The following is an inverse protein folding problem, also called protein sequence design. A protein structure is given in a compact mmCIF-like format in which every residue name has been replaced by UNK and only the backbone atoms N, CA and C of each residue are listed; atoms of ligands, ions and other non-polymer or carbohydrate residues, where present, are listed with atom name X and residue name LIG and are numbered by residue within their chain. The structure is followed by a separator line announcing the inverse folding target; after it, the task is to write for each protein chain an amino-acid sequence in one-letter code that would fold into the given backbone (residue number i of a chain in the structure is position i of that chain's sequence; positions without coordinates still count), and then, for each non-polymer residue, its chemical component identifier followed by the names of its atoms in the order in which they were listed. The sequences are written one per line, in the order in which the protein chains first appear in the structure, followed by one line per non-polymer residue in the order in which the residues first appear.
data_IF_677350648405
#
_entry.id   IF_677350648405
#
_cell.length_a   1.000
_cell.length_b   1.000
_cell.length_c   1.000
_cell.angle_alpha   90.00
_cell.angle_beta   90.00
_cell.angle_gamma   90.00
#
_symmetry.space_group_name_H-M   'P 1'
#
loop_
_entity.id
_entity.type
_entity.pdbx_description
1 polymer ?
#
# COMPACT_ATOMS: atom_id res chain seq x y z
N UNK A 1 -21.46 43.22 68.35
CA UNK A 1 -22.23 42.04 68.02
C UNK A 1 -22.99 42.35 66.55
N UNK A 2 -21.84 42.28 65.44
CA UNK A 2 -22.52 42.10 63.76
C UNK A 2 -21.20 41.68 63.57
N UNK A 3 -21.01 40.45 63.03
CA UNK A 3 -20.74 39.47 62.38
C UNK A 3 -19.78 39.92 60.94
N UNK A 4 -18.60 39.68 60.88
CA UNK A 4 -17.69 38.81 60.30
C UNK A 4 -18.69 38.50 58.57
N UNK A 5 -17.76 38.61 57.75
CA UNK A 5 -17.74 38.23 56.29
C UNK A 5 -16.41 38.21 55.71
N UNK A 6 -15.37 37.26 55.34
CA UNK A 6 -13.82 36.83 54.50
C UNK A 6 -14.73 37.10 53.48
N UNK A 7 -13.79 37.48 52.40
CA UNK A 7 -13.63 36.79 51.16
C UNK A 7 -12.26 36.93 50.91
N UNK A 8 -11.34 36.44 50.85
CA UNK A 8 -9.75 35.80 50.75
C UNK A 8 -10.44 35.47 49.17
N UNK A 9 -9.98 36.47 47.84
CA UNK A 9 -9.64 36.14 46.81
C UNK A 9 -8.64 34.74 46.34
N UNK A 10 -8.33 33.93 46.59
CA UNK A 10 -7.10 33.34 46.16
C UNK A 10 -6.69 33.39 44.45
N UNK A 11 -5.91 34.11 44.27
CA UNK A 11 -5.27 34.56 42.96
C UNK A 11 -4.27 33.03 42.75
N UNK A 12 -5.12 32.05 41.97
CA UNK A 12 -4.42 31.21 41.45
C UNK A 12 -4.08 31.72 40.14
N UNK A 13 -2.70 32.06 40.23
CA UNK A 13 -2.00 31.93 39.06
C UNK A 13 -2.17 30.58 38.22
N UNK A 14 -2.94 30.93 37.18
CA UNK A 14 -2.74 29.74 35.93
C UNK A 14 -1.10 28.77 36.27
N UNK A 15 -0.34 28.40 36.40
CA UNK A 15 0.92 28.20 35.66
C UNK A 15 0.31 27.14 34.79
N UNK A 16 0.07 28.27 33.73
CA UNK A 16 0.12 27.68 32.12
C UNK A 16 1.30 27.46 31.67
N UNK A 17 1.77 25.78 32.55
CA UNK A 17 2.73 25.16 31.61
C UNK A 17 2.63 25.62 30.41
N UNK A 18 3.95 25.91 29.29
CA UNK A 18 3.57 25.26 27.73
C UNK A 18 4.04 24.37 28.10
N UNK A 19 3.48 23.41 27.35
CA UNK A 19 3.34 22.04 27.04
C UNK A 19 4.34 22.62 25.75
N UNK A 20 5.63 21.79 26.16
CA UNK A 20 6.82 21.93 24.86
C UNK A 20 5.97 21.16 23.97
N UNK A 21 5.59 22.13 22.57
CA UNK A 21 5.51 21.27 20.91
C UNK A 21 6.83 20.24 21.09
N UNK A 22 6.87 19.08 21.16
CA UNK A 22 6.87 18.05 20.48
C UNK A 22 7.92 18.29 19.74
N UNK A 23 8.94 18.65 19.05
CA UNK A 23 9.87 19.41 17.96
C UNK A 23 9.49 17.92 17.36
N UNK A 24 8.91 17.72 16.07
CA UNK A 24 8.69 16.90 14.73
C UNK A 24 10.18 16.75 14.61
N UNK A 25 10.53 15.42 15.10
CA UNK A 25 12.00 14.58 14.39
C UNK A 25 11.94 14.31 12.78
N UNK A 26 12.22 15.34 12.30
CA UNK A 26 12.57 15.46 10.71
C UNK A 26 12.61 13.65 10.32
N UNK A 27 11.52 12.93 10.13
CA UNK A 27 11.61 11.48 9.66
C UNK A 27 12.03 11.82 7.98
N UNK A 28 13.72 11.37 8.06
CA UNK A 28 14.17 11.56 6.73
C UNK A 28 13.50 10.57 6.31
N UNK A 29 12.68 10.90 5.02
CA UNK A 29 11.58 9.97 4.32
C UNK A 29 12.34 9.00 4.02
N UNK A 30 11.67 7.48 4.53
CA UNK A 30 11.87 6.40 4.44
C UNK A 30 12.54 5.87 2.52
N UNK A 31 13.30 5.30 2.46
CA UNK A 31 13.52 5.26 1.22
C UNK A 31 12.75 4.28 0.68
N UNK A 32 12.11 4.23 -0.77
CA UNK A 32 11.39 3.52 -1.11
C UNK A 32 11.71 1.95 -1.77
N UNK A 33 10.77 1.32 -1.39
CA UNK A 33 11.91 -0.71 -1.47
C UNK A 33 11.01 -1.50 -2.77
N UNK A 34 11.13 -1.91 -3.91
CA UNK A 34 10.69 -3.04 -4.67
C UNK A 34 11.62 -4.23 -4.56
N UNK A 35 11.43 -4.86 -4.11
CA UNK A 35 11.92 -6.52 -3.96
C UNK A 35 11.62 -7.37 -5.08
N UNK A 36 12.19 -7.82 -6.09
CA UNK A 36 12.43 -8.36 -7.29
C UNK A 36 12.97 -10.06 -6.47
N UNK A 37 12.50 -11.52 -6.98
CA UNK A 37 13.12 -12.53 -6.34
C UNK A 37 12.52 -13.84 -6.45
N UNK A 38 13.56 -14.60 -7.13
CA UNK A 38 13.76 -15.40 -7.70
C UNK A 38 13.25 -16.95 -6.35
N UNK A 39 12.87 -16.19 -6.05
CA UNK A 39 12.68 -17.03 -4.25
C UNK A 39 12.05 -19.00 -4.73
N UNK A 40 12.26 -19.51 -4.13
CA UNK A 40 12.12 -21.14 -4.12
C UNK A 40 13.24 -21.45 -4.82
N UNK A 41 14.09 -20.72 -5.72
CA UNK A 41 15.50 -21.14 -6.88
C UNK A 41 16.25 -21.97 -5.09
N UNK A 42 16.42 -20.81 -4.44
CA UNK A 42 17.53 -20.86 -3.24
C UNK A 42 16.91 -20.99 -1.68
N UNK A 43 16.87 -21.39 -0.97
CA UNK A 43 16.41 -21.37 0.77
C UNK A 43 16.81 -20.23 1.53
N UNK A 44 17.95 -18.98 0.42
CA UNK A 44 18.08 -17.83 1.22
C UNK A 44 17.45 -16.91 0.95
N UNK A 45 16.75 -17.05 -0.11
CA UNK A 45 15.97 -15.55 -1.28
C UNK A 45 14.66 -15.70 0.13
N UNK A 46 14.15 -16.99 0.99
CA UNK A 46 13.41 -17.12 2.23
C UNK A 46 13.91 -16.45 3.20
N UNK A 47 14.95 -16.42 3.36
CA UNK A 47 15.88 -16.16 4.52
C UNK A 47 15.69 -14.49 4.70
N UNK A 48 16.12 -14.58 3.38
CA UNK A 48 16.45 -12.76 3.23
C UNK A 48 15.26 -12.40 3.38
N UNK A 49 13.76 -12.68 2.77
CA UNK A 49 12.63 -12.25 2.66
C UNK A 49 12.25 -12.19 4.14
N UNK A 50 12.40 -13.02 5.01
CA UNK A 50 12.10 -12.84 6.33
C UNK A 50 12.76 -11.93 6.94
N UNK A 51 14.32 -11.89 6.81
CA UNK A 51 14.83 -10.59 6.97
C UNK A 51 14.51 -9.42 6.84
N UNK A 52 13.99 -9.30 5.84
CA UNK A 52 13.82 -7.65 5.04
C UNK A 52 12.62 -7.33 6.07
N UNK A 53 11.36 -8.35 5.93
CA UNK A 53 9.94 -7.81 6.83
C UNK A 53 10.62 -7.45 8.68
N UNK A 54 10.99 -8.21 9.16
CA UNK A 54 11.68 -7.62 10.19
C UNK A 54 12.26 -6.52 10.48
N UNK A 55 12.49 -5.81 9.10
CA UNK A 55 13.20 -4.32 9.40
C UNK A 55 12.62 -3.38 8.56
N UNK A 56 10.89 -3.78 8.34
CA UNK A 56 10.11 -3.21 7.37
C UNK A 56 9.45 -1.65 8.14
N UNK A 57 10.07 -1.81 9.18
CA UNK A 57 9.96 -0.14 9.79
C UNK A 57 10.80 0.32 8.94
N UNK A 58 11.90 0.51 8.80
CA UNK A 58 12.76 1.72 8.18
C UNK A 58 12.47 1.71 6.61
N UNK A 59 11.46 1.10 5.69
CA UNK A 59 11.64 1.71 4.25
C UNK A 59 10.16 1.75 4.05
N UNK A 60 10.18 2.02 3.60
CA UNK A 60 8.46 2.09 2.42
C UNK A 60 8.39 0.71 1.30
N UNK A 61 7.88 -0.12 1.91
CA UNK A 61 7.98 -1.90 1.03
C UNK A 61 6.55 -1.32 -0.04
N UNK A 62 7.18 -1.43 -1.24
CA UNK A 62 6.37 -0.47 -2.51
C UNK A 62 5.86 -2.31 -2.97
N UNK A 63 6.66 -3.23 -2.99
CA UNK A 63 6.49 -4.33 -4.09
C UNK A 63 7.07 -5.65 -3.46
N UNK A 64 6.46 -6.31 -3.41
CA UNK A 64 7.22 -8.00 -3.32
C UNK A 64 6.98 -8.41 -4.31
N UNK A 65 7.88 -9.03 -5.33
CA UNK A 65 7.45 -9.47 -6.69
C UNK A 65 8.21 -10.94 -6.80
N UNK A 66 7.39 -11.60 -7.04
CA UNK A 66 8.21 -13.36 -7.51
C UNK A 66 8.71 -12.76 -9.13
N UNK A 67 9.85 -13.35 -9.27
CA UNK A 67 10.03 -13.46 -10.58
C UNK A 67 11.23 -14.51 -11.02
N UNK A 68 11.49 -14.67 -12.26
CA UNK A 68 12.10 -15.73 -13.07
C UNK A 68 13.81 -15.24 -12.48
N UNK A 69 14.65 -16.00 -13.14
CA UNK A 69 16.20 -15.91 -13.05
C UNK A 69 16.31 -16.94 -14.12
N UNK A 70 17.85 -16.87 -14.58
CA UNK A 70 18.46 -18.16 -15.58
C UNK A 70 18.55 -18.94 -14.73
N UNK A 71 18.72 -19.13 -13.39
CA UNK A 71 18.15 -20.50 -12.40
C UNK A 71 17.07 -20.96 -12.29
N UNK A 72 15.87 -19.99 -12.63
CA UNK A 72 14.96 -20.70 -12.50
C UNK A 72 13.69 -19.65 -13.28
N UNK A 73 13.96 -20.34 -14.74
CA UNK A 73 13.74 -19.57 -15.98
C UNK A 73 11.81 -19.53 -16.24
N UNK A 74 11.20 -20.84 -15.83
CA UNK A 74 10.16 -20.61 -16.22
C UNK A 74 8.56 -20.63 -15.40
N UNK A 75 9.26 -20.68 -14.14
CA UNK A 75 8.60 -20.52 -13.02
C UNK A 75 8.45 -19.64 -11.57
N UNK A 76 7.38 -18.93 -11.25
CA UNK A 76 7.79 -18.05 -9.97
C UNK A 76 6.94 -18.97 -8.37
N UNK A 77 7.21 -18.47 -7.79
CA UNK A 77 6.99 -18.81 -6.44
C UNK A 77 6.24 -17.71 -5.75
N UNK A 78 5.30 -17.29 -6.22
CA UNK A 78 4.72 -15.71 -5.65
C UNK A 78 3.47 -16.71 -4.18
N UNK A 79 3.50 -18.20 -4.39
CA UNK A 79 2.73 -18.17 -3.05
C UNK A 79 3.91 -18.57 -1.69
N UNK A 80 5.15 -18.42 -2.06
CA UNK A 80 6.11 -18.47 -0.68
C UNK A 80 6.12 -17.19 -0.33
N UNK A 81 6.37 -15.96 -0.77
CA UNK A 81 6.23 -14.67 -0.39
C UNK A 81 4.93 -14.55 0.05
N UNK A 82 3.79 -15.13 -0.37
CA UNK A 82 2.35 -15.32 0.48
C UNK A 82 2.59 -15.70 2.37
N UNK A 83 3.11 -17.26 2.36
CA UNK A 83 3.65 -17.47 3.27
C UNK A 83 4.11 -16.72 4.63
N UNK A 84 5.13 -16.25 4.07
CA UNK A 84 6.42 -15.77 4.46
C UNK A 84 5.35 -14.11 5.55
N UNK A 85 4.94 -13.44 4.12
CA UNK A 85 4.31 -12.04 4.67
C UNK A 85 2.98 -12.71 5.92
N UNK A 86 1.83 -13.78 5.94
CA UNK A 86 1.27 -14.30 6.63
C UNK A 86 1.46 -14.52 8.16
N UNK A 87 3.07 -15.45 7.89
CA UNK A 87 3.65 -15.76 8.98
C UNK A 87 4.30 -14.38 9.83
N UNK A 88 4.61 -13.24 9.02
CA UNK A 88 5.50 -12.02 9.34
C UNK A 88 4.02 -11.48 10.14
N UNK A 89 2.76 -11.13 9.83
CA UNK A 89 1.25 -10.80 10.24
C UNK A 89 1.14 -11.05 11.45
N UNK A 90 1.31 -12.54 11.85
CA UNK A 90 0.78 -13.05 13.21
C UNK A 90 2.28 -12.81 14.25
N UNK A 91 3.23 -12.19 13.76
CA UNK A 91 4.44 -11.52 14.60
C UNK A 91 4.65 -9.55 14.93
N UNK A 92 4.07 -9.22 14.05
CA UNK A 92 4.12 -8.02 13.96
C UNK A 92 3.95 -6.85 14.83
N UNK A 93 2.53 -7.59 15.83
CA UNK A 93 2.39 -7.07 16.95
C UNK A 93 3.36 -6.70 18.15
N UNK A 94 4.78 -7.95 18.08
CA UNK A 94 5.40 -7.69 18.96
C UNK A 94 6.72 -7.24 18.57
N UNK A 95 6.32 -7.07 16.97
CA UNK A 95 7.73 -6.25 17.18
C UNK A 95 7.31 -4.48 16.94
N UNK A 96 6.14 -4.09 17.22
CA UNK A 96 5.58 -2.74 17.30
C UNK A 96 6.00 -2.23 18.50
N UNK A 97 6.03 -3.50 19.81
CA UNK A 97 6.37 -3.21 21.01
C UNK A 97 8.04 -2.87 21.28
N UNK A 98 8.71 -2.86 19.96
CA UNK A 98 9.64 -2.98 20.00
C UNK A 98 10.19 -1.49 19.13
N UNK A 99 9.48 -1.39 17.98
CA UNK A 99 10.20 0.36 17.58
C UNK A 99 8.51 0.25 16.77
N UNK A 100 8.03 1.61 16.15
CA UNK A 100 6.93 1.65 15.58
C UNK A 100 7.11 1.50 14.22
N UNK A 101 6.41 1.37 13.05
CA UNK A 101 6.31 1.99 12.09
C UNK A 101 6.07 0.51 11.06
N UNK A 102 6.47 -0.73 11.88
CA UNK A 102 5.85 -1.97 10.83
C UNK A 102 4.73 -1.92 10.15
N UNK A 103 4.91 -2.17 9.49
CA UNK A 103 3.65 -2.68 8.16
C UNK A 103 2.88 -3.56 8.42
N UNK A 104 1.40 -3.77 8.34
CA UNK A 104 0.44 -4.75 8.52
C UNK A 104 0.25 -5.17 7.27
N UNK A 105 0.29 -6.81 7.48
CA UNK A 105 -0.09 -7.84 6.64
C UNK A 105 -0.80 -6.90 5.43
N UNK A 106 -1.80 -6.47 5.71
CA UNK A 106 -3.14 -5.99 4.43
C UNK A 106 -2.35 -4.55 3.79
N UNK A 107 -1.25 -3.67 4.63
CA UNK A 107 -0.39 -2.86 3.82
C UNK A 107 0.28 -3.37 2.60
N UNK A 108 0.36 -5.43 2.69
CA UNK A 108 1.49 -5.27 1.79
C UNK A 108 1.04 -5.44 0.90
N UNK A 109 0.12 -5.47 0.51
CA UNK A 109 -1.21 -5.90 -0.58
C UNK A 109 -2.30 -4.78 -1.29
N UNK A 110 -2.49 -4.99 -2.45
CA UNK A 110 -3.26 -4.36 -3.13
C UNK A 110 -4.72 -4.68 -2.98
N UNK A 111 -5.66 -3.49 -2.91
CA UNK A 111 -6.43 -3.43 -3.40
C UNK A 111 -7.50 -2.94 -4.04
N UNK A 112 -7.02 -1.73 -4.46
CA UNK A 112 -7.23 -0.82 -6.23
C UNK A 112 -6.06 -0.11 -6.15
N UNK A 113 -5.91 0.00 -7.50
CA UNK A 113 -5.42 0.86 -8.34
C UNK A 113 -5.78 1.99 -8.95
N UNK A 114 -4.93 3.17 -8.97
CA UNK A 114 -5.09 4.25 -10.13
C UNK A 114 -4.38 4.52 -11.08
N UNK A 115 -5.07 3.99 -12.23
CA UNK A 115 -4.28 4.43 -13.48
C UNK A 115 -4.74 5.74 -14.25
N UNK A 116 -3.59 6.28 -15.02
CA UNK A 116 -4.07 7.40 -16.00
C UNK A 116 -3.07 7.05 -17.26
N UNK A 117 -3.64 7.77 -18.07
CA UNK A 117 -2.54 8.25 -19.60
C UNK A 117 -3.86 6.29 -19.82
N UNK A 118 -5.42 6.69 -20.23
CA UNK A 118 -5.98 6.17 -20.21
C UNK A 118 -6.24 5.66 -22.13
N UNK A 119 -6.36 4.47 -22.13
CA UNK A 119 -6.68 4.49 -23.84
C UNK A 119 -7.69 3.39 -23.81
N UNK A 120 -8.88 4.57 -24.96
CA UNK A 120 -10.03 3.29 -24.72
C UNK A 120 -9.93 3.08 -26.19
N UNK A 121 -10.46 1.87 -26.24
CA UNK A 121 -10.38 1.17 -27.24
C UNK A 121 -12.11 1.39 -28.28
N UNK A 122 -13.54 1.92 -27.88
CA UNK A 122 -14.51 2.49 -28.51
C UNK A 122 -15.10 3.71 -28.12
N UNK A 123 -14.67 4.19 -26.48
CA UNK A 123 -15.35 5.18 -25.73
C UNK A 123 -15.10 4.93 -24.48
N UNK A 124 -15.21 6.41 -24.15
CA UNK A 124 -15.08 5.96 -21.90
C UNK A 124 -15.83 5.25 -21.90
N UNK A 125 -15.29 4.29 -21.15
CA UNK A 125 -16.55 2.99 -20.20
C UNK A 125 -17.22 3.77 -18.96
N UNK A 126 -18.50 3.44 -18.84
CA UNK A 126 -19.21 4.19 -17.82
C UNK A 126 -18.48 2.90 -16.41
N UNK A 127 -18.74 3.71 -15.59
CA UNK A 127 -18.28 3.20 -13.99
C UNK A 127 -19.44 2.20 -13.79
N UNK A 128 -18.70 0.87 -13.57
CA UNK A 128 -19.06 -0.25 -13.51
C UNK A 128 -18.39 -1.93 -13.35
N UNK A 129 -18.97 -3.16 -13.49
CA UNK A 129 -18.09 -3.98 -13.68
C UNK A 129 -17.06 -4.27 -14.40
N UNK A 130 -16.19 -4.89 -14.26
CA UNK A 130 -14.69 -5.21 -15.12
C UNK A 130 -13.83 -6.06 -14.80
N UNK A 131 -12.99 -6.30 -15.64
CA UNK A 131 -11.96 -7.27 -15.48
C UNK A 131 -10.26 -6.43 -15.42
N UNK A 132 -9.51 -6.23 -14.63
CA UNK A 132 -8.54 -6.02 -14.91
C UNK A 132 -7.09 -6.92 -14.89
N UNK A 133 -6.12 -6.73 -16.08
CA UNK A 133 -4.93 -7.20 -15.94
C UNK A 133 -3.65 -6.88 -15.85
N UNK A 134 -3.38 -7.19 -14.58
CA UNK A 134 -1.73 -6.04 -14.23
C UNK A 134 -0.49 -6.62 -14.60
N UNK A 135 -0.57 -7.61 -15.54
CA UNK A 135 0.39 -8.12 -15.76
C UNK A 135 0.08 -8.75 -17.55
N UNK A 136 1.52 -8.70 -18.55
CA UNK A 136 0.87 -9.43 -19.72
C UNK A 136 0.99 -10.73 -20.13
N UNK A 137 1.24 -11.52 -18.40
CA UNK A 137 0.76 -13.34 -18.53
C UNK A 137 0.17 -13.53 -17.13
N UNK A 138 -0.66 -11.95 -16.55
CA UNK A 138 -1.39 -12.46 -15.87
C UNK A 138 -2.72 -12.57 -16.10
N UNK A 139 -3.31 -13.28 -15.26
CA UNK A 139 -5.10 -13.51 -14.77
C UNK A 139 -5.51 -12.43 -15.18
N UNK A 140 -6.74 -12.34 -15.71
CA UNK A 140 -7.82 -10.99 -15.68
C UNK A 140 -8.35 -11.18 -14.18
N UNK A 141 -8.49 -9.83 -13.04
CA UNK A 141 -9.09 -9.70 -11.85
C UNK A 141 -10.54 -9.24 -11.71
N UNK A 142 -11.80 -9.56 -11.31
CA UNK A 142 -12.70 -8.95 -11.05
C UNK A 142 -12.32 -7.73 -10.08
N UNK A 143 -13.17 -6.99 -10.67
CA UNK A 143 -13.17 -5.33 -10.09
C UNK A 143 -14.15 -4.22 -10.27
N UNK A 144 -14.47 -3.45 -9.32
CA UNK A 144 -15.15 -2.36 -9.80
C UNK A 144 -14.33 -1.22 -10.20
N UNK A 145 -14.66 -0.23 -11.39
CA UNK A 145 -14.13 0.95 -12.30
C UNK A 145 -15.28 1.78 -11.78
N UNK A 146 -14.08 3.22 -11.55
CA UNK A 146 -14.98 4.41 -11.12
C UNK A 146 -14.16 5.11 -11.80
N UNK A 147 -14.64 6.14 -12.47
CA UNK A 147 -14.34 7.36 -13.76
C UNK A 147 -13.96 8.09 -12.44
N UNK A 148 -12.78 9.13 -12.71
CA UNK A 148 -12.35 10.45 -12.26
C UNK A 148 -12.58 11.22 -12.95
N UNK A 149 -11.64 11.00 -13.84
CA UNK A 149 -12.37 11.58 -15.46
C UNK A 149 -11.73 10.91 -16.87
N UNK A 150 -11.99 11.14 -17.92
CA UNK A 150 -11.26 10.30 -18.78
C UNK A 150 -10.05 9.98 -19.46
N UNK A 151 -9.49 10.42 -18.55
CA UNK A 151 -7.91 10.01 -18.91
C UNK A 151 -7.09 9.32 -17.13
N UNK A 152 -8.11 9.45 -16.40
CA UNK A 152 -7.85 8.80 -15.12
C UNK A 152 -9.12 7.87 -14.04
N UNK A 153 -8.41 6.75 -13.95
CA UNK A 153 -9.77 5.88 -13.32
C UNK A 153 -8.95 5.19 -12.43
N UNK A 154 -9.87 4.79 -11.49
CA UNK A 154 -9.76 3.88 -9.94
C UNK A 154 -10.46 3.32 -10.37
N UNK A 155 -9.85 1.59 -10.03
CA UNK A 155 -9.73 0.17 -9.82
C UNK A 155 -10.04 -0.43 -8.91
N UNK A 156 -10.79 -1.04 -8.20
CA UNK A 156 -11.12 -1.42 -6.23
C UNK A 156 -11.42 -3.16 -7.08
N UNK A 157 -10.19 -3.78 -6.73
CA UNK A 157 -10.02 -5.42 -6.74
C UNK A 157 -11.14 -5.88 -6.02
N UNK A 158 -11.79 -6.78 -6.23
CA UNK A 158 -13.18 -7.65 -5.36
C UNK A 158 -12.06 -8.17 -4.37
N UNK A 159 -11.09 -8.49 -4.51
CA UNK A 159 -10.08 -9.51 -3.68
C UNK A 159 -8.57 -8.10 -3.61
N UNK A 160 -8.08 -8.69 -2.47
CA UNK A 160 -6.33 -7.77 -2.65
C UNK A 160 -5.69 -8.60 -3.49
N UNK A 161 -5.09 -8.00 -4.19
CA UNK A 161 -4.20 -8.64 -5.17
C UNK A 161 -2.55 -7.97 -4.97
N UNK A 162 -1.61 -8.93 -5.35
CA UNK A 162 0.08 -8.47 -4.64
C UNK A 162 0.33 -7.86 -6.41
N UNK A 163 1.71 -7.43 -6.52
CA UNK A 163 2.37 -7.35 -8.03
C UNK A 163 1.82 -6.26 -9.30
N UNK A 164 0.88 -5.14 -7.98
CA UNK A 164 0.98 -4.20 -9.04
C UNK A 164 1.55 -3.14 -8.11
N UNK A 165 2.40 -2.47 -9.43
CA UNK A 165 3.30 -1.14 -8.89
C UNK A 165 3.12 -0.04 -9.85
N UNK A 166 3.38 0.83 -9.21
CA UNK A 166 3.47 2.50 -10.33
C UNK A 166 4.65 1.99 -11.40
N UNK A 167 3.78 2.83 -12.62
CA UNK A 167 4.61 2.20 -13.91
C UNK A 167 4.26 1.14 -14.66
N UNK A 168 3.69 0.25 -13.83
CA UNK A 168 2.53 -1.16 -14.49
C UNK A 168 1.69 -0.60 -15.60
N UNK A 169 1.60 -1.53 -16.70
CA UNK A 169 0.63 -1.51 -17.32
C UNK A 169 -0.66 -2.39 -17.24
N UNK A 170 -1.98 -1.56 -16.70
CA UNK A 170 -3.21 -2.24 -16.85
C UNK A 170 -3.88 -2.20 -17.69
N UNK A 171 -4.48 -3.19 -18.35
CA UNK A 171 -5.77 -3.63 -19.29
C UNK A 171 -6.94 -3.69 -18.73
N UNK A 172 -8.03 -3.19 -18.55
CA UNK A 172 -9.44 -3.25 -18.61
C UNK A 172 -10.51 -4.33 -19.45
N UNK A 173 -11.13 -5.02 -19.41
CA UNK A 173 -11.87 -6.12 -20.10
C UNK A 173 -13.27 -5.93 -19.42
N UNK A 174 -14.32 -6.11 -20.70
CA UNK A 174 -15.50 -6.37 -19.96
C UNK A 174 -15.80 -7.15 -18.63
N UNK A 175 -16.45 -7.45 -18.15
CA UNK A 175 -16.94 -8.42 -16.74
C UNK A 175 -17.16 -9.88 -17.30
N UNK A 176 -17.60 -10.14 -19.06
CA UNK A 176 -16.98 -11.38 -19.10
C UNK A 176 -15.68 -12.02 -19.75
N UNK A 177 -14.71 -10.78 -19.65
CA UNK A 177 -13.51 -11.44 -20.41
C UNK A 177 -13.08 -11.18 -21.48
N UNK A 178 -14.27 -10.91 -22.66
CA UNK A 178 -13.76 -11.16 -23.85
C UNK A 178 -13.49 -9.96 -24.65
N UNK A 179 -13.79 -8.81 -24.66
CA UNK A 179 -12.69 -7.80 -25.28
C UNK A 179 -11.88 -6.66 -24.49
N UNK A 180 -11.37 -5.96 -24.82
CA UNK A 180 -10.34 -4.82 -24.15
C UNK A 180 -11.12 -3.88 -24.27
N UNK A 181 -11.88 -2.91 -23.02
CA UNK A 181 -12.62 -1.64 -22.74
C UNK A 181 -11.19 -0.95 -23.32
N UNK A 182 -9.69 -0.93 -22.46
CA UNK A 182 -9.33 0.26 -22.13
C UNK A 182 -7.60 -0.08 -21.83
N UNK A 183 -6.38 0.72 -21.86
CA UNK A 183 -5.88 0.32 -21.21
C UNK A 183 -4.93 1.49 -20.12
N UNK A 184 -4.19 1.22 -19.44
CA UNK A 184 -3.84 2.60 -18.47
C UNK A 184 -2.38 2.06 -17.81
N UNK A 185 -2.01 3.08 -16.95
CA UNK A 185 -0.43 3.29 -16.51
C UNK A 185 -0.85 3.33 -15.17
N UNK A 186 -0.40 2.01 -14.18
CA UNK A 186 -0.68 2.43 -12.88
C UNK A 186 0.05 3.59 -12.25
N UNK A 187 -0.58 4.81 -11.99
CA UNK A 187 0.59 5.70 -11.10
C UNK A 187 -0.17 5.09 -9.58
N UNK A 188 -1.22 4.51 -9.28
CA UNK A 188 -0.58 4.20 -7.61
C UNK A 188 -1.57 3.30 -7.66
N UNK A 189 -1.31 1.95 -6.24
CA UNK A 189 -2.10 0.99 -6.03
C UNK A 189 -2.22 0.86 -4.75
N UNK A 190 -2.73 1.01 -4.08
CA UNK A 190 -3.42 0.83 -2.84
C UNK A 190 -2.14 -0.18 -1.77
N UNK A 191 -1.48 0.79 -0.78
CA UNK A 191 -1.21 1.22 0.53
C UNK A 191 -0.50 2.00 1.16
N UNK A 192 -0.52 2.26 2.37
CA UNK A 192 -1.01 3.88 2.32
C UNK A 192 -0.04 4.82 3.15
N UNK A 193 0.41 5.93 3.45
CA UNK A 193 -0.61 6.53 4.57
C UNK A 193 -1.16 7.61 3.52
N UNK A 194 -2.16 7.97 4.52
CA UNK A 194 -3.36 9.13 4.57
C UNK A 194 -3.00 10.99 4.48
N UNK A 195 -1.54 10.78 3.76
CA UNK A 195 -1.14 12.03 3.39
C UNK A 195 -0.03 11.88 2.34
N UNK A 196 -0.47 12.13 1.00
CA UNK A 196 0.07 12.72 -0.18
C UNK A 196 -0.30 14.00 -0.31
N UNK A 197 0.19 15.07 0.32
CA UNK A 197 -0.50 16.01 0.00
C UNK A 197 -0.39 16.85 -1.31
N UNK A 198 -1.61 16.91 -2.05
CA UNK A 198 -1.77 17.85 -2.81
C UNK A 198 -0.55 17.79 -3.84
N UNK A 199 -0.61 16.56 -4.99
CA UNK A 199 0.23 16.69 -6.12
C UNK A 199 -0.19 17.25 -7.10
N UNK A 200 0.33 18.62 -7.05
CA UNK A 200 -0.03 20.03 -8.15
C UNK A 200 0.03 19.84 -9.46
#
# INVERSE_FOLDING_TARGET
MTTLRVLLLLNLAAVAGRAAEAVSTDARPKPRVIVLTDIENEPDDAMSLVRFLVYSNQWDTEGLVATTSVHQPDRTAAWRIREIVTAYGRVRDNLELHERGFPREADLQRESLALHSMVWAGGVAEPGRYRVQCSAHGTSLPCTVSLVDDNKVRVTLDSPHRRIAPGQSAVLYDEGDNYVVAGGLVSAASAWPVNVGAIA
#
